data_IF_100864909439
#
_entry.id   IF_100864909439
#
_cell.length_a   1.000
_cell.length_b   1.000
_cell.length_c   1.000
_cell.angle_alpha   90.00
_cell.angle_beta   90.00
_cell.angle_gamma   90.00
#
_symmetry.space_group_name_H-M   'P 1'
#
loop_
_entity.id
_entity.type
_entity.pdbx_description
1 polymer ?
#
# COMPACT_ATOMS: atom_id res chain seq x y z
N UNK A 1 22.63 -1.78 -21.93
CA UNK A 1 22.36 -1.86 -23.01
C UNK A 1 20.58 -1.99 -23.02
N UNK A 2 19.68 -1.34 -23.36
CA UNK A 2 18.51 -1.92 -23.50
C UNK A 2 18.64 -1.96 -25.13
N UNK A 3 17.86 -3.13 -25.63
CA UNK A 3 17.58 -3.53 -26.74
C UNK A 3 16.47 -2.33 -27.31
N UNK A 4 16.36 -2.22 -28.29
CA UNK A 4 15.56 -1.33 -28.83
C UNK A 4 14.34 -2.10 -28.67
N UNK A 5 12.92 -1.87 -27.91
CA UNK A 5 11.44 -2.35 -27.97
C UNK A 5 10.92 -2.01 -29.14
N UNK A 6 10.36 -2.51 -29.68
CA UNK A 6 8.84 -2.43 -30.87
C UNK A 6 8.11 -1.56 -29.81
N UNK A 7 8.50 -0.32 -30.04
CA UNK A 7 7.66 0.58 -29.50
C UNK A 7 6.13 0.99 -29.73
N UNK A 8 5.93 -0.27 -31.02
CA UNK A 8 4.64 -0.34 -31.31
C UNK A 8 3.82 -1.17 -30.36
N UNK A 9 4.63 -2.21 -30.16
CA UNK A 9 4.14 -2.96 -29.57
C UNK A 9 4.36 -3.56 -27.98
N UNK A 10 5.23 -2.59 -27.99
CA UNK A 10 5.64 -2.75 -26.02
C UNK A 10 6.82 -4.14 -25.86
N UNK A 11 7.12 -4.68 -27.21
CA UNK A 11 7.85 -6.00 -27.23
C UNK A 11 9.02 -6.08 -27.65
N UNK A 12 10.19 -6.67 -26.92
CA UNK A 12 11.43 -6.62 -27.05
C UNK A 12 11.81 -7.94 -27.31
N UNK A 13 13.01 -8.50 -28.46
CA UNK A 13 12.96 -10.14 -28.41
C UNK A 13 14.14 -10.31 -27.75
N UNK A 14 14.31 -9.67 -26.48
CA UNK A 14 15.29 -10.59 -25.59
C UNK A 14 14.62 -10.66 -24.49
N UNK A 15 13.63 -9.67 -23.97
CA UNK A 15 13.11 -8.94 -22.66
C UNK A 15 11.48 -9.25 -22.66
N UNK A 16 10.86 -9.27 -23.68
CA UNK A 16 9.49 -9.56 -23.49
C UNK A 16 8.60 -8.41 -24.06
N UNK A 17 7.34 -8.64 -23.51
CA UNK A 17 6.31 -7.58 -23.54
C UNK A 17 7.03 -6.57 -22.23
N UNK A 18 7.21 -5.19 -22.23
CA UNK A 18 7.07 -4.26 -21.41
C UNK A 18 5.57 -4.56 -20.56
N UNK A 19 5.33 -4.95 -19.33
CA UNK A 19 4.57 -4.03 -18.61
C UNK A 19 4.20 -3.15 -17.95
N UNK A 20 5.29 -1.95 -17.59
CA UNK A 20 5.02 -0.82 -16.63
C UNK A 20 6.34 -0.32 -17.21
N UNK A 21 6.94 0.90 -16.76
CA UNK A 21 8.19 1.47 -17.05
C UNK A 21 8.96 1.99 -18.30
N UNK A 22 10.30 2.60 -17.93
CA UNK A 22 10.84 2.63 -19.14
C UNK A 22 11.16 4.59 -18.94
N UNK A 23 9.97 5.33 -18.19
CA UNK A 23 10.79 6.57 -18.29
C UNK A 23 11.96 7.22 -17.09
N UNK A 24 11.46 8.08 -16.24
CA UNK A 24 12.50 8.63 -15.43
C UNK A 24 12.62 7.80 -14.08
N UNK A 25 11.48 6.96 -13.69
CA UNK A 25 11.59 7.01 -12.23
C UNK A 25 11.72 5.30 -12.13
N UNK A 26 13.27 5.35 -11.43
CA UNK A 26 13.92 4.15 -10.92
C UNK A 26 12.83 3.06 -10.47
N UNK A 27 12.51 1.96 -11.43
CA UNK A 27 11.44 0.80 -10.68
C UNK A 27 12.14 -0.81 -11.11
N UNK A 28 11.93 -0.95 -9.72
CA UNK A 28 12.21 -2.10 -9.88
C UNK A 28 12.24 -3.57 -8.96
N UNK A 29 12.31 -4.86 -8.46
CA UNK A 29 11.39 -5.48 -7.64
C UNK A 29 10.16 -6.36 -8.26
N UNK A 30 10.25 -6.49 -9.57
CA UNK A 30 8.54 -6.37 -9.82
C UNK A 30 8.34 -8.09 -9.51
N UNK A 31 7.30 -8.04 -9.09
CA UNK A 31 6.18 -9.34 -8.70
C UNK A 31 4.89 -9.80 -9.07
N UNK A 32 4.31 -10.27 -9.89
CA UNK A 32 3.06 -10.75 -10.30
C UNK A 32 2.35 -11.63 -9.78
N UNK A 33 1.48 -11.23 -8.95
CA UNK A 33 0.80 -12.37 -8.00
C UNK A 33 -1.03 -12.45 -8.83
N UNK A 34 -1.32 -13.52 -8.83
CA UNK A 34 -2.44 -13.69 -9.45
C UNK A 34 -3.62 -14.71 -8.17
N UNK A 35 -4.61 -13.39 -7.88
CA UNK A 35 -5.59 -13.62 -6.96
C UNK A 35 -7.15 -14.11 -8.14
N UNK A 36 -6.89 -15.57 -7.65
CA UNK A 36 -8.36 -16.10 -7.86
C UNK A 36 -9.65 -15.21 -7.27
N UNK A 37 -9.91 -14.90 -6.30
CA UNK A 37 -10.69 -14.40 -5.95
C UNK A 37 -11.37 -13.33 -6.87
N UNK A 38 -10.65 -12.79 -6.73
CA UNK A 38 -10.49 -11.15 -6.64
C UNK A 38 -10.66 -11.34 -8.43
N UNK A 39 -10.04 -12.43 -9.39
CA UNK A 39 -9.46 -12.50 -10.47
C UNK A 39 -8.95 -11.23 -11.21
N UNK A 40 -7.98 -11.12 -10.44
CA UNK A 40 -6.99 -9.77 -10.98
C UNK A 40 -5.26 -10.07 -10.61
N UNK A 41 -4.90 -10.04 -11.60
CA UNK A 41 -3.01 -9.94 -11.65
C UNK A 41 -2.83 -8.29 -10.49
N UNK A 42 -2.37 -9.05 -9.95
CA UNK A 42 -1.38 -7.57 -9.29
C UNK A 42 -0.22 -7.19 -9.32
N UNK A 43 0.73 -6.30 -10.30
CA UNK A 43 1.99 -6.11 -9.65
C UNK A 43 2.41 -5.40 -9.16
N UNK A 44 3.31 -5.66 -8.05
CA UNK A 44 4.06 -5.24 -6.95
C UNK A 44 5.48 -5.09 -7.85
N UNK A 45 5.68 -3.69 -7.39
CA UNK A 45 6.77 -2.74 -7.65
C UNK A 45 7.50 -2.05 -6.51
N UNK A 46 9.08 -2.03 -6.79
CA UNK A 46 9.47 -0.95 -5.78
C UNK A 46 9.74 0.77 -6.23
N UNK A 47 9.75 1.21 -6.01
CA UNK A 47 10.19 2.74 -6.94
C UNK A 47 11.08 3.83 -5.48
N UNK A 48 11.75 3.95 -6.51
CA UNK A 48 12.93 5.08 -5.85
C UNK A 48 14.38 4.21 -5.49
N UNK A 49 15.22 4.76 -4.98
CA UNK A 49 16.55 3.98 -4.71
C UNK A 49 16.38 3.54 -3.12
N UNK A 50 17.30 2.48 -3.09
CA UNK A 50 16.81 1.13 -2.07
C UNK A 50 18.13 1.57 -0.55
N UNK A 51 18.49 2.82 -0.96
CA UNK A 51 19.43 3.54 -0.08
C UNK A 51 18.23 4.26 1.50
N UNK A 52 18.72 4.52 2.61
CA UNK A 52 17.73 4.74 3.47
C UNK A 52 17.32 5.74 3.59
N UNK A 53 18.11 6.71 2.60
CA UNK A 53 17.58 8.51 1.77
C UNK A 53 16.78 8.32 0.74
N UNK A 54 16.48 6.73 -0.34
CA UNK A 54 16.40 7.02 -1.43
C UNK A 54 15.12 7.15 -1.88
N UNK A 55 14.50 6.94 -0.73
CA UNK A 55 13.02 6.94 -1.14
C UNK A 55 11.84 6.05 -1.61
N UNK A 56 12.50 4.78 -1.47
CA UNK A 56 12.17 3.38 -1.45
C UNK A 56 10.89 3.02 -1.14
N UNK A 57 9.74 2.33 -2.05
CA UNK A 57 8.82 2.28 -1.77
C UNK A 57 8.27 1.26 -2.34
N UNK A 58 6.81 0.61 -2.17
CA UNK A 58 6.08 -0.43 -2.58
C UNK A 58 4.72 0.21 -2.91
N UNK A 59 4.82 -0.28 -4.43
CA UNK A 59 3.63 0.49 -6.10
C UNK A 59 2.93 -0.83 -6.00
N UNK A 60 1.93 -0.70 -6.17
CA UNK A 60 0.89 -1.65 -6.80
C UNK A 60 -0.06 -0.95 -7.95
N UNK A 61 -0.39 -2.02 -9.20
CA UNK A 61 -0.69 -2.08 -10.26
C UNK A 61 -1.60 -3.30 -10.43
N UNK A 62 -3.03 -3.51 -11.31
CA UNK A 62 -3.52 -4.13 -11.14
C UNK A 62 -3.57 -4.55 -12.84
N UNK A 63 -3.94 -6.27 -13.12
CA UNK A 63 -4.81 -6.52 -14.79
C UNK A 63 -5.47 -7.70 -14.52
N UNK A 64 -6.43 -7.63 -15.36
CA UNK A 64 -7.26 -8.70 -15.90
C UNK A 64 -6.64 -9.63 -16.71
N UNK A 65 -5.52 -9.26 -16.97
CA UNK A 65 -4.59 -9.92 -18.08
C UNK A 65 -3.15 -10.74 -17.73
N UNK A 66 -2.62 -11.29 -17.13
CA UNK A 66 -1.07 -11.66 -17.41
C UNK A 66 -0.09 -10.65 -17.54
N UNK A 67 -0.49 -10.08 -19.22
CA UNK A 67 0.30 -9.45 -19.93
C UNK A 67 -0.40 -8.02 -19.61
N UNK A 68 -0.85 -7.72 -19.32
CA UNK A 68 -1.29 -6.14 -18.93
C UNK A 68 -2.74 -5.57 -20.15
N UNK A 69 -2.91 -4.98 -19.85
CA UNK A 69 -2.35 -3.81 -19.26
C UNK A 69 -2.37 -3.40 -17.52
N UNK A 70 -1.50 -2.91 -17.16
CA UNK A 70 -1.63 -3.17 -15.58
C UNK A 70 -1.68 -1.78 -15.74
N UNK A 71 -2.69 -1.54 -14.48
CA UNK A 71 -3.12 0.01 -14.28
C UNK A 71 -3.59 0.28 -12.82
N UNK A 72 -2.81 1.54 -12.51
CA UNK A 72 -2.99 2.12 -11.23
C UNK A 72 -4.68 2.31 -10.93
N UNK A 73 -4.70 3.12 -9.92
CA UNK A 73 -5.92 3.42 -8.73
C UNK A 73 -6.75 4.15 -10.13
N UNK A 74 -6.18 5.17 -11.05
CA UNK A 74 -6.27 6.33 -11.65
C UNK A 74 -6.59 5.79 -13.23
N UNK A 75 -6.22 4.54 -13.64
CA UNK A 75 -6.50 3.73 -15.42
C UNK A 75 -4.76 4.42 -15.67
N UNK A 76 -4.16 4.35 -14.58
CA UNK A 76 -2.54 4.86 -15.64
C UNK A 76 -1.48 3.71 -15.97
N UNK A 77 -0.86 3.36 -16.72
CA UNK A 77 0.56 2.67 -16.97
C UNK A 77 1.44 3.75 -17.09
N UNK A 78 2.74 3.49 -16.11
CA UNK A 78 3.76 4.05 -16.61
C UNK A 78 4.52 3.18 -17.90
N UNK A 79 4.96 4.32 -18.80
CA UNK A 79 5.39 3.76 -20.12
C UNK A 79 6.47 5.30 -20.21
N UNK A 80 7.37 5.07 -21.36
CA UNK A 80 8.22 6.26 -21.70
C UNK A 80 8.23 7.88 -21.90
N UNK A 81 6.75 7.28 -22.75
CA UNK A 81 6.34 9.35 -22.72
C UNK A 81 5.18 9.27 -22.11
N UNK A 82 4.45 8.68 -21.01
CA UNK A 82 3.59 9.00 -19.49
C UNK A 82 3.90 10.62 -18.89
N UNK A 83 5.45 11.01 -19.22
CA UNK A 83 5.79 12.32 -18.61
C UNK A 83 6.19 11.77 -17.11
N UNK A 84 5.84 12.85 -15.88
CA UNK A 84 6.32 12.22 -14.50
C UNK A 84 5.72 11.18 -13.94
N UNK A 85 6.43 9.97 -13.98
CA UNK A 85 5.65 8.37 -13.86
C UNK A 85 5.80 8.03 -12.12
N UNK A 86 6.59 9.74 -11.10
CA UNK A 86 6.78 9.19 -10.15
C UNK A 86 5.17 8.90 -8.85
N UNK A 87 4.44 9.76 -9.69
CA UNK A 87 2.68 9.57 -9.30
C UNK A 87 2.22 8.29 -9.47
N UNK A 88 2.51 7.75 -9.93
CA UNK A 88 1.46 6.62 -10.94
C UNK A 88 1.93 5.33 -9.89
N UNK A 89 0.83 4.62 -9.69
CA UNK A 89 0.93 3.23 -9.00
C UNK A 89 0.23 3.40 -7.27
N UNK A 90 -0.43 2.55 -6.99
CA UNK A 90 -0.83 2.78 -5.61
C UNK A 90 0.34 2.79 -4.53
N UNK A 91 0.35 3.82 -3.70
CA UNK A 91 1.79 3.65 -3.38
C UNK A 91 1.39 2.98 -1.81
N UNK A 92 1.80 0.87 -1.55
CA UNK A 92 1.22 0.68 -0.12
C UNK A 92 2.22 0.62 0.99
N UNK A 93 3.38 0.86 0.83
CA UNK A 93 4.60 1.53 1.59
C UNK A 93 5.80 2.16 1.15
N UNK A 94 6.01 2.92 2.44
CA UNK A 94 7.51 3.62 2.01
C UNK A 94 8.04 4.07 2.97
N UNK A 95 8.52 5.00 3.04
CA UNK A 95 9.04 5.63 4.85
C UNK A 95 8.38 6.11 5.96
N UNK A 96 8.20 5.27 6.81
CA UNK A 96 7.18 5.87 8.04
C UNK A 96 7.51 5.74 9.82
N UNK A 97 6.40 6.53 10.42
CA UNK A 97 6.93 6.69 12.06
C UNK A 97 5.77 5.87 11.90
N UNK A 98 5.15 5.03 12.60
CA UNK A 98 4.16 4.84 14.17
C UNK A 98 4.28 4.47 15.37
N UNK A 99 3.46 4.68 16.50
CA UNK A 99 3.80 5.63 17.72
C UNK A 99 4.42 4.36 18.44
N UNK A 100 4.35 3.12 18.24
CA UNK A 100 5.18 1.48 18.83
C UNK A 100 6.41 1.38 18.30
N UNK A 101 6.96 2.36 17.06
CA UNK A 101 8.11 1.78 16.61
C UNK A 101 9.03 2.85 17.45
N UNK A 102 10.17 2.03 17.75
CA UNK A 102 11.18 2.55 18.30
C UNK A 102 11.85 3.25 17.60
N UNK A 103 12.49 3.48 16.29
CA UNK A 103 13.09 4.08 15.17
C UNK A 103 11.67 3.84 13.87
N UNK A 104 12.02 4.79 12.95
CA UNK A 104 11.35 4.87 11.75
C UNK A 104 11.57 3.84 10.83
N UNK A 105 11.14 3.01 10.16
CA UNK A 105 10.88 2.22 9.01
C UNK A 105 11.42 3.42 7.89
N UNK A 106 12.12 2.72 7.30
CA UNK A 106 12.90 3.34 5.78
C UNK A 106 13.56 2.97 4.69
N UNK A 107 12.93 2.89 3.81
CA UNK A 107 13.34 2.01 2.18
C UNK A 107 12.90 0.82 2.31
N UNK A 108 11.33 0.73 2.10
CA UNK A 108 10.36 -0.12 2.49
C UNK A 108 10.39 -0.53 0.84
N UNK A 109 10.61 -2.05 0.35
CA UNK A 109 11.02 -2.11 -0.75
C UNK A 109 11.45 -3.58 -1.30
N UNK A 110 11.82 -4.04 -2.02
CA UNK A 110 11.93 -5.46 -2.96
C UNK A 110 11.28 -6.48 -2.60
N UNK A 111 9.78 -5.87 -3.15
CA UNK A 111 8.88 -7.16 -2.26
C UNK A 111 8.79 -8.07 -3.17
N UNK A 112 8.18 -9.19 -2.85
CA UNK A 112 7.58 -10.57 -3.18
C UNK A 112 6.20 -10.79 -2.46
N UNK A 113 5.51 -11.45 -3.00
CA UNK A 113 3.99 -11.31 -2.51
C UNK A 113 3.73 -12.72 -2.52
N UNK A 114 2.25 -13.25 -1.58
CA UNK A 114 2.21 -15.02 -1.19
C UNK A 114 0.60 -14.74 -1.17
N UNK A 115 0.25 -15.62 -1.51
CA UNK A 115 -1.35 -15.77 -1.33
C UNK A 115 -1.28 -16.94 -0.49
N UNK A 116 -1.49 -17.46 0.62
CA UNK A 116 -1.32 -18.89 1.11
C UNK A 116 -2.40 -19.94 1.03
N UNK A 117 -2.01 -20.87 1.46
CA UNK A 117 -3.19 -22.16 1.23
C UNK A 117 -4.50 -21.97 2.05
N UNK A 118 -4.43 -21.30 3.02
CA UNK A 118 -6.15 -20.52 3.78
C UNK A 118 -6.19 -19.49 3.41
N UNK A 119 -5.74 -18.57 1.60
CA UNK A 119 -6.12 -17.48 1.58
C UNK A 119 -5.76 -16.23 2.08
N UNK A 120 -4.93 -16.18 3.17
CA UNK A 120 -4.25 -14.69 3.62
C UNK A 120 -3.22 -14.85 2.66
N UNK A 121 -3.15 -13.39 2.27
CA UNK A 121 -2.56 -12.49 1.49
C UNK A 121 -1.30 -11.56 2.10
N UNK A 122 0.16 -11.97 1.54
CA UNK A 122 1.25 -11.11 2.39
C UNK A 122 2.24 -10.35 1.33
N UNK A 123 2.44 -9.51 1.78
CA UNK A 123 3.92 -8.93 1.29
C UNK A 123 4.90 -8.79 1.85
N UNK A 124 6.14 -9.56 1.00
CA UNK A 124 7.23 -9.61 2.13
C UNK A 124 8.30 -8.59 1.85
N UNK A 125 8.97 -7.93 2.22
CA UNK A 125 9.25 -6.95 1.96
C UNK A 125 10.86 -6.80 2.91
N UNK A 126 12.30 -5.98 2.30
CA UNK A 126 13.05 -5.17 3.12
C UNK A 126 12.13 -4.20 3.73
N UNK A 127 13.21 -3.84 5.05
CA UNK A 127 13.03 -2.13 5.60
C UNK A 127 14.39 -1.95 6.10
N UNK A 128 14.95 -0.55 5.96
CA UNK A 128 15.92 0.08 6.65
C UNK A 128 15.35 0.60 7.77
N UNK A 129 16.23 1.02 9.10
CA UNK A 129 16.17 2.29 9.86
C UNK A 129 16.45 3.50 9.94
N UNK A 130 15.66 4.44 10.90
CA UNK A 130 15.96 5.43 10.85
C UNK A 130 17.21 5.82 11.96
N UNK A 131 18.56 5.01 11.72
CA UNK A 131 19.41 5.09 13.01
C UNK A 131 20.50 5.14 12.22
N UNK A 132 20.56 5.91 10.81
CA UNK A 132 21.79 6.28 10.59
C UNK A 132 22.90 4.96 9.89
N UNK A 133 22.51 3.99 9.61
CA UNK A 133 22.92 3.16 8.93
C UNK A 133 22.36 2.39 7.83
N UNK A 134 22.86 1.56 7.15
CA UNK A 134 22.21 0.86 5.97
C UNK A 134 21.54 -0.19 6.33
N UNK A 135 21.45 -0.87 7.32
CA UNK A 135 21.34 -2.13 7.87
C UNK A 135 19.65 -2.53 7.86
N UNK A 136 19.48 -3.88 6.91
CA UNK A 136 17.91 -3.64 6.99
C UNK A 136 17.74 -5.11 7.44
N UNK A 137 16.34 -5.26 7.54
CA UNK A 137 16.16 -6.79 7.96
C UNK A 137 14.81 -6.75 7.08
N UNK A 138 14.20 -8.55 6.60
CA UNK A 138 12.94 -8.79 6.06
C UNK A 138 11.47 -8.24 7.29
N UNK A 139 10.61 -8.19 6.22
CA UNK A 139 9.23 -7.38 7.30
C UNK A 139 7.88 -8.55 6.34
N UNK A 140 7.35 -8.96 7.19
CA UNK A 140 6.13 -9.42 6.14
C UNK A 140 4.58 -8.60 6.76
N UNK A 141 3.83 -8.08 6.14
CA UNK A 141 2.95 -7.66 6.33
C UNK A 141 1.33 -8.56 5.60
N UNK A 142 0.57 -8.69 6.53
CA UNK A 142 -0.40 -8.97 5.40
C UNK A 142 -1.69 -7.64 4.94
N UNK A 143 -2.36 -7.67 3.26
CA UNK A 143 -2.95 -7.39 2.92
C UNK A 143 -3.99 -7.89 2.77
N UNK A 144 -5.16 -7.10 2.81
CA UNK A 144 -6.23 -7.37 2.83
C UNK A 144 -6.94 -6.66 1.07
N UNK A 145 -7.93 -7.13 0.41
CA UNK A 145 -8.50 -7.02 -0.50
C UNK A 145 -9.75 -5.75 -0.05
N UNK A 146 -9.62 -4.28 -0.53
CA UNK A 146 -10.86 -3.41 -0.21
C UNK A 146 -12.08 -3.97 -1.28
N UNK A 147 -13.34 -3.66 -0.78
CA UNK A 147 -14.87 -4.01 -1.63
C UNK A 147 -14.50 -3.58 -3.36
N UNK A 148 -13.26 -2.85 -3.49
CA UNK A 148 -12.95 -2.72 -5.22
C UNK A 148 -11.97 -3.53 -5.55
N UNK A 149 -11.41 -4.05 -5.01
CA UNK A 149 -10.44 -5.64 -5.15
C UNK A 149 -9.00 -4.14 -5.31
N UNK A 150 -8.41 -3.33 -4.38
CA UNK A 150 -7.31 -3.10 -4.43
C UNK A 150 -6.46 -3.10 -2.74
N UNK A 151 -5.13 -4.01 -2.83
CA UNK A 151 -4.66 -4.55 -1.67
C UNK A 151 -4.45 -3.24 -0.49
N UNK A 152 -4.43 -3.03 0.54
CA UNK A 152 -5.02 -2.44 1.81
C UNK A 152 -3.94 -3.09 2.64
N UNK A 153 -2.36 -2.83 2.29
CA UNK A 153 -1.55 -3.49 3.08
C UNK A 153 -1.38 -2.91 4.82
N UNK A 154 -1.72 -3.85 5.46
CA UNK A 154 -1.87 -3.46 6.92
C UNK A 154 -0.53 -2.69 7.69
N UNK A 155 -0.63 -2.16 8.76
CA UNK A 155 0.29 -1.36 8.78
C UNK A 155 1.46 -1.87 9.80
N UNK A 156 1.06 -2.72 10.83
CA UNK A 156 2.28 -3.94 11.14
C UNK A 156 2.89 -4.94 10.68
N UNK A 157 3.63 -5.43 11.05
CA UNK A 157 4.29 -6.61 11.00
C UNK A 157 3.23 -7.59 10.82
N UNK A 158 3.08 -8.94 10.72
CA UNK A 158 2.05 -9.69 10.99
C UNK A 158 2.32 -11.38 11.94
N UNK A 159 1.01 -10.97 12.89
CA UNK A 159 1.23 -12.06 13.78
C UNK A 159 0.69 -13.37 13.00
N UNK A 160 -0.30 -13.43 11.29
CA UNK A 160 -0.77 -14.09 10.80
C UNK A 160 -2.71 -13.91 11.23
N UNK A 161 -3.00 -12.32 11.33
CA UNK A 161 -4.16 -12.05 11.58
C UNK A 161 -5.48 -12.79 11.07
N UNK A 162 -6.44 -12.54 12.02
CA UNK A 162 -7.78 -13.61 11.11
C UNK A 162 -8.63 -12.33 10.97
N UNK A 163 -9.30 -11.48 10.17
CA UNK A 163 -10.28 -10.58 9.78
C UNK A 163 -11.82 -11.05 10.55
N UNK A 164 -12.52 -10.40 11.07
CA UNK A 164 -13.83 -10.81 11.14
C UNK A 164 -14.63 -10.60 9.94
N UNK A 165 -14.87 -11.72 9.32
CA UNK A 165 -15.83 -11.84 8.43
C UNK A 165 -17.42 -11.03 7.96
N UNK A 166 -17.96 -10.31 9.74
CA UNK A 166 -18.95 -9.93 10.01
C UNK A 166 -18.95 -8.54 10.25
N UNK A 167 -17.56 -8.11 10.38
CA UNK A 167 -16.86 -7.05 10.71
C UNK A 167 -16.81 -6.91 12.49
N UNK A 168 -16.64 -5.70 12.67
CA UNK A 168 -16.40 -5.24 14.09
C UNK A 168 -17.43 -4.25 13.98
N UNK A 169 -17.96 -4.44 15.58
CA UNK A 169 -18.86 -3.74 16.56
C UNK A 169 -18.31 -1.97 16.79
N UNK A 170 -19.21 -1.01 16.08
CA UNK A 170 -18.89 0.43 16.41
C UNK A 170 -18.24 0.57 17.75
N UNK A 171 -18.32 0.04 18.70
CA UNK A 171 -17.38 0.66 20.26
C UNK A 171 -15.93 0.00 19.49
N UNK A 172 -15.46 -0.87 19.17
CA UNK A 172 -14.56 -1.40 18.59
C UNK A 172 -13.65 -0.69 17.89
N UNK A 173 -14.63 0.19 16.59
CA UNK A 173 -14.06 1.03 15.69
C UNK A 173 -14.05 2.60 16.04
N UNK A 174 -14.73 2.86 17.20
CA UNK A 174 -14.66 4.46 17.52
C UNK A 174 -13.66 4.71 18.16
N UNK A 175 -13.00 6.03 17.73
CA UNK A 175 -11.55 6.17 18.63
C UNK A 175 -10.84 7.20 18.33
N UNK A 176 -9.39 7.20 18.59
CA UNK A 176 -8.44 7.71 18.04
C UNK A 176 -7.48 6.62 17.39
N UNK A 177 -6.93 7.53 16.92
CA UNK A 177 -6.06 7.06 15.42
C UNK A 177 -4.67 7.50 15.17
N UNK A 178 -3.95 7.06 15.47
CA UNK A 178 -2.20 7.50 14.89
C UNK A 178 -2.31 7.05 13.47
N UNK A 179 -2.47 8.22 12.44
CA UNK A 179 -2.83 7.88 10.89
C UNK A 179 -1.58 8.38 10.07
N UNK A 180 -0.78 7.32 9.46
CA UNK A 180 0.27 7.98 8.30
C UNK A 180 -0.60 7.51 6.90
N UNK A 181 -0.27 8.89 6.19
CA UNK A 181 -0.18 9.41 5.13
C UNK A 181 0.62 8.87 4.28
N UNK A 182 0.63 7.73 3.33
CA UNK A 182 1.38 7.46 2.13
C UNK A 182 1.23 7.74 1.29
N UNK A 183 1.62 9.32 0.68
CA UNK A 183 1.39 10.23 -0.32
C UNK A 183 1.95 9.60 -1.16
N UNK A 184 1.83 9.73 -2.43
CA UNK A 184 2.38 9.14 -3.66
C UNK A 184 4.30 9.94 -4.13
N UNK A 185 5.04 10.78 -3.13
CA UNK A 185 5.73 11.21 -3.35
C UNK A 185 7.27 10.59 -3.41
N UNK A 186 8.28 10.36 -3.81
CA UNK A 186 9.36 9.36 -3.92
C UNK A 186 10.44 10.44 -3.69
N UNK A 187 10.51 10.51 -2.39
CA UNK A 187 11.54 11.48 -1.41
C UNK A 187 12.34 10.57 -0.42
N UNK A 188 13.22 10.87 0.47
CA UNK A 188 14.04 10.07 1.95
C UNK A 188 12.88 10.80 2.99
N UNK A 189 11.88 11.55 3.24
CA UNK A 189 11.24 12.05 3.81
C UNK A 189 10.75 10.82 4.45
N UNK A 190 10.16 10.96 6.17
CA UNK A 190 9.48 9.89 6.96
C UNK A 190 8.27 10.29 7.30
N UNK A 191 6.72 9.96 6.27
CA UNK A 191 5.42 10.00 6.69
C UNK A 191 5.44 10.01 8.09
N UNK A 192 5.07 11.07 8.85
CA UNK A 192 4.85 11.47 10.72
C UNK A 192 3.15 11.00 10.60
N UNK A 193 2.87 10.33 11.86
CA UNK A 193 1.53 10.42 12.01
C UNK A 193 0.80 11.65 12.37
N UNK A 194 -0.37 11.63 12.25
CA UNK A 194 -1.26 12.82 12.57
C UNK A 194 -2.68 12.08 13.30
N UNK A 195 -3.29 12.88 14.14
CA UNK A 195 -4.31 12.13 14.71
C UNK A 195 -5.73 12.46 14.14
N UNK A 196 -6.27 11.13 14.07
CA UNK A 196 -7.66 10.91 13.30
C UNK A 196 -8.70 10.51 14.02
N UNK A 197 -10.23 11.02 14.26
CA UNK A 197 -10.97 10.71 15.86
C UNK A 197 -12.38 10.13 15.06
N UNK A 198 -12.44 8.83 14.97
CA UNK A 198 -13.77 8.42 14.86
C UNK A 198 -14.92 8.34 15.54
N UNK A 199 -15.81 8.78 15.27
CA UNK A 199 -17.05 9.22 16.35
C UNK A 199 -18.27 8.06 16.24
N UNK A 200 -19.42 7.84 16.96
CA UNK A 200 -20.03 7.26 16.76
C UNK A 200 -21.14 7.66 15.93
N UNK A 201 -21.15 9.13 15.56
CA UNK A 201 -22.34 9.69 14.48
C UNK A 201 -21.82 9.34 13.32
N UNK A 202 -20.20 8.86 13.32
CA UNK A 202 -20.12 8.52 11.45
C UNK A 202 -19.10 9.72 10.83
N UNK A 203 -18.38 11.17 11.96
CA UNK A 203 -17.65 11.73 11.54
C UNK A 203 -16.30 11.27 12.06
N UNK A 204 -15.30 12.01 11.30
CA UNK A 204 -14.00 11.69 11.29
C UNK A 204 -13.19 12.63 11.54
N UNK A 205 -12.23 13.22 12.39
CA UNK A 205 -11.66 14.29 13.20
C UNK A 205 -10.44 14.95 13.26
N UNK A 206 -9.73 15.49 12.74
CA UNK A 206 -8.32 15.56 13.21
C UNK A 206 -7.80 17.05 13.08
N UNK A 207 -6.25 17.45 13.33
CA UNK A 207 -6.01 18.86 13.27
C UNK A 207 -6.73 19.96 11.96
N UNK A 208 -6.70 19.48 10.95
CA UNK A 208 -7.61 20.61 9.84
C UNK A 208 -8.29 19.53 9.16
N UNK A 209 -8.70 18.21 9.88
CA UNK A 209 -9.89 17.55 8.67
C UNK A 209 -11.20 17.15 9.15
N UNK A 210 -11.70 17.47 8.66
CA UNK A 210 -12.97 17.37 8.70
C UNK A 210 -13.76 16.49 7.39
N UNK A 211 -14.59 15.34 8.01
CA UNK A 211 -15.22 14.20 7.01
C UNK A 211 -15.99 13.43 7.62
N UNK A 212 -16.16 12.04 7.13
CA UNK A 212 -17.47 11.07 7.04
C UNK A 212 -16.41 9.82 7.28
N UNK A 213 -17.45 9.26 7.85
CA UNK A 213 -16.76 7.59 8.17
C UNK A 213 -17.70 6.51 7.86
N UNK A 214 -17.85 5.60 7.26
CA UNK A 214 -19.07 4.57 7.17
C UNK A 214 -18.17 3.28 7.07
N UNK A 215 -19.01 2.26 7.56
CA UNK A 215 -19.03 0.76 7.37
C UNK A 215 -19.96 -0.25 6.78
N UNK A 216 -19.42 -0.99 5.83
CA UNK A 216 -20.34 -1.83 5.33
C UNK A 216 -21.11 -2.63 6.12
N UNK A 217 -22.45 -2.44 6.36
CA UNK A 217 -23.14 -3.89 7.08
C UNK A 217 -22.67 -4.69 6.80
N UNK A 218 -22.44 -6.07 8.26
CA UNK A 218 -21.80 -7.28 8.09
C UNK A 218 -20.25 -7.50 7.55
N UNK A 219 -19.49 -7.02 7.41
CA UNK A 219 -18.20 -6.56 6.67
C UNK A 219 -17.69 -5.90 7.71
N UNK A 220 -16.28 -6.14 7.32
CA UNK A 220 -14.91 -5.19 7.88
C UNK A 220 -14.66 -3.89 6.84
N UNK A 221 -14.96 -3.95 5.83
CA UNK A 221 -15.22 -2.82 4.76
C UNK A 221 -15.36 -1.00 5.06
N UNK A 222 -14.56 -0.32 4.98
CA UNK A 222 -14.53 0.94 5.45
C UNK A 222 -14.28 2.19 4.32
N UNK A 223 -15.39 3.00 4.75
CA UNK A 223 -15.26 4.21 3.57
C UNK A 223 -14.74 5.50 4.11
N UNK A 224 -13.72 6.11 4.18
CA UNK A 224 -13.05 7.31 4.70
C UNK A 224 -13.29 8.15 3.89
N UNK A 225 -13.91 9.54 3.87
CA UNK A 225 -14.09 10.57 2.87
C UNK A 225 -13.87 12.32 3.86
N UNK A 226 -12.77 12.63 3.23
CA UNK A 226 -12.75 14.04 3.36
C UNK A 226 -11.92 15.30 2.70
N UNK A 227 -12.00 16.01 2.54
CA UNK A 227 -10.97 17.07 1.72
C UNK A 227 -10.83 16.83 0.17
N UNK A 228 -12.63 16.62 -0.43
CA UNK A 228 -12.84 15.97 -1.59
C UNK A 228 -12.13 14.67 -1.73
N UNK A 229 -11.62 13.41 -1.09
CA UNK A 229 -10.91 12.38 -1.36
C UNK A 229 -11.85 11.53 -0.81
N UNK A 230 -11.72 10.36 -1.10
CA UNK A 230 -12.41 9.13 -0.44
C UNK A 230 -11.68 8.25 -0.89
N UNK A 231 -11.44 6.84 0.94
CA UNK A 231 -10.75 6.13 0.80
C UNK A 231 -11.54 4.90 1.02
N UNK A 232 -11.17 4.05 0.30
CA UNK A 232 -11.93 2.91 0.64
C UNK A 232 -10.99 1.64 1.03
N UNK A 233 -11.46 0.63 2.37
CA UNK A 233 -10.36 -0.17 2.79
C UNK A 233 -10.76 -0.92 3.66
N UNK A 234 -10.55 -1.02 4.99
CA UNK A 234 -10.65 -2.17 5.78
C UNK A 234 -10.06 -1.94 7.11
N UNK A 235 -11.12 -2.67 8.29
CA UNK A 235 -10.44 -2.63 9.51
C UNK A 235 -10.27 -4.05 10.07
N UNK A 236 -9.10 -3.90 10.81
CA UNK A 236 -8.16 -5.57 11.29
C UNK A 236 -7.81 -5.37 12.85
N UNK A 237 -8.34 -6.23 13.53
CA UNK A 237 -7.61 -6.73 15.14
C UNK A 237 -6.03 -6.93 14.73
N UNK A 238 -5.27 -6.24 15.08
CA UNK A 238 -3.45 -6.62 15.60
C UNK A 238 -3.01 -6.39 16.87
N UNK A 239 -1.75 -6.49 16.77
CA UNK A 239 -0.55 -6.26 17.90
C UNK A 239 -0.18 -5.38 16.90
N UNK A 240 0.32 -3.92 17.58
CA UNK A 240 1.47 -2.98 17.04
C UNK A 240 2.61 -4.10 17.45
N UNK A 241 3.83 -2.95 17.04
CA UNK A 241 5.30 -3.62 17.20
C UNK A 241 5.64 -3.91 18.86
N UNK A 242 4.81 -2.99 19.84
CA UNK A 242 5.05 -3.35 21.14
C UNK A 242 3.84 -4.48 21.42
N UNK A 243 3.57 -5.48 20.78
CA UNK A 243 2.57 -6.81 20.98
C UNK A 243 1.72 -5.84 21.51
N UNK A 244 1.01 -4.65 21.34
CA UNK A 244 -0.23 -4.05 22.23
C UNK A 244 -1.16 -4.72 21.25
N UNK A 245 -2.82 -5.25 21.45
CA UNK A 245 -3.66 -5.38 20.63
C UNK A 245 -4.28 -4.13 20.08
N UNK A 246 -4.67 -3.73 19.32
CA UNK A 246 -5.14 -2.76 18.58
C UNK A 246 -5.87 -2.84 17.56
N UNK A 247 -7.27 -1.84 17.58
CA UNK A 247 -7.91 -1.74 15.84
C UNK A 247 -6.79 -1.01 15.42
N UNK A 248 -6.99 -1.50 14.17
CA UNK A 248 -6.11 -0.28 12.82
C UNK A 248 -7.08 -0.33 11.73
N UNK A 249 -6.61 0.04 11.00
CA UNK A 249 -7.05 0.11 9.34
C UNK A 249 -6.27 0.62 8.61
N UNK A 250 -6.52 0.30 7.09
CA UNK A 250 -5.86 0.70 6.03
C UNK A 250 -6.82 0.59 4.95
N UNK A 251 -6.71 2.20 4.30
CA UNK A 251 -7.67 2.70 3.09
C UNK A 251 -6.77 3.27 1.89
N UNK A 252 -7.65 2.81 1.01
CA UNK A 252 -6.72 3.90 -0.72
C UNK A 252 -7.49 4.32 -1.18
N UNK A 253 -7.07 5.25 -1.55
CA UNK A 253 -7.60 6.49 -2.63
C UNK A 253 -6.61 6.96 -3.17
N UNK A 254 -7.26 7.50 -4.80
CA UNK A 254 -6.16 8.13 -5.58
C UNK A 254 -4.33 7.93 -5.65
N UNK A 255 -3.95 6.69 -5.44
CA UNK A 255 -2.96 6.32 -5.50
C UNK A 255 -2.38 6.24 -4.24
N UNK A 256 -2.72 6.82 -2.96
CA UNK A 256 -1.99 6.66 -1.67
C UNK A 256 -2.74 5.61 -0.76
N UNK A 257 -2.45 5.19 0.43
CA UNK A 257 -2.76 4.68 1.49
C UNK A 257 -2.96 5.28 2.49
N UNK A 258 -3.47 5.31 3.43
CA UNK A 258 -3.59 5.92 4.53
C UNK A 258 -4.13 4.34 6.02
N UNK A 259 -2.57 4.55 6.72
CA UNK A 259 -2.64 3.40 7.72
C UNK A 259 -3.20 3.96 9.20
N UNK A 260 -3.98 3.30 10.13
CA UNK A 260 -4.28 3.80 11.38
C UNK A 260 -4.59 2.99 12.37
#
# INVERSE_FOLDING_TARGET
>A
IHPKADEKNDVDAYFGKRLIGGGHVAIEGPWIEYDKEAGYYYLFVSYGSLTSDGGYQIRAFRSKKVDGPYVDMKGNTPKPDSGDESFFGLKLSGNYMLPSLEKAYKATGHNSALIDSDGKRYIVNHTRFDDGTEAHEPRVHQYLLNEDGWPCMLPYATDGETVSEKGYDNEKIIGDYYVVDQDTTVDGEIAKPFKLIFTDKGSVFGKDIKGIWTVKDGTYYVTIKYDDEEFKGVFCDMKDEAGTKCMTFSAVGKNKSLWG
#
